data_IF_846127555764
#
_entry.id   IF_846127555764
#
_cell.length_a   1.000
_cell.length_b   1.000
_cell.length_c   1.000
_cell.angle_alpha   90.00
_cell.angle_beta   90.00
_cell.angle_gamma   90.00
#
_symmetry.space_group_name_H-M   'P 1'
#
loop_
_entity.id
_entity.type
_entity.pdbx_description
1 polymer ?
#
# COMPACT_ATOMS: atom_id res chain seq x y z
N UNK A 1 7.43 33.06 37.08
CA UNK A 1 7.84 32.68 35.73
C UNK A 1 8.84 31.60 35.12
N UNK A 2 9.34 31.37 35.93
CA UNK A 2 10.32 30.10 35.26
C UNK A 2 9.69 28.77 35.64
N UNK A 3 8.42 28.78 35.69
CA UNK A 3 7.49 27.07 36.13
C UNK A 3 6.78 26.62 34.50
N UNK A 4 6.42 27.68 33.19
CA UNK A 4 5.85 27.26 32.22
C UNK A 4 6.92 27.32 31.53
N UNK A 5 8.05 27.46 31.26
CA UNK A 5 9.28 27.16 30.29
C UNK A 5 9.50 25.72 30.61
N UNK A 6 9.47 25.35 31.72
CA UNK A 6 9.75 24.19 32.08
C UNK A 6 8.91 23.33 31.59
N UNK A 7 7.73 23.12 32.08
CA UNK A 7 6.36 22.57 31.25
C UNK A 7 6.76 22.24 29.88
N UNK A 8 6.75 23.26 28.89
CA UNK A 8 6.78 23.30 27.59
C UNK A 8 7.78 22.49 27.19
N UNK A 9 9.12 22.67 27.61
CA UNK A 9 10.13 21.75 27.39
C UNK A 9 10.07 20.37 27.39
N UNK A 10 9.33 19.94 29.00
CA UNK A 10 9.07 18.55 29.56
C UNK A 10 7.78 18.12 28.16
N UNK A 11 6.63 18.83 27.53
CA UNK A 11 5.75 18.37 26.83
C UNK A 11 6.19 18.09 25.71
N UNK A 12 7.57 18.71 25.19
CA UNK A 12 8.12 18.79 23.70
C UNK A 12 8.53 17.39 23.68
N UNK A 13 9.61 17.37 24.86
CA UNK A 13 10.19 16.11 24.53
C UNK A 13 9.67 15.09 25.07
N UNK A 14 8.22 14.86 25.65
CA UNK A 14 7.77 13.58 25.26
C UNK A 14 6.59 13.37 24.50
N UNK A 15 6.35 14.55 23.41
CA UNK A 15 5.68 14.60 22.56
C UNK A 15 6.89 14.30 21.10
N UNK A 16 7.80 14.27 21.36
CA UNK A 16 9.52 14.05 20.52
C UNK A 16 9.60 12.22 20.85
N UNK A 17 9.87 12.32 21.65
CA UNK A 17 9.77 10.84 22.54
C UNK A 17 9.05 9.70 21.60
N UNK A 18 7.46 10.29 21.95
CA UNK A 18 6.37 9.54 21.19
C UNK A 18 6.32 9.81 20.02
N UNK A 19 7.45 10.02 19.07
CA UNK A 19 7.27 10.18 17.68
C UNK A 19 8.61 9.53 17.14
N UNK A 20 9.57 8.70 18.00
CA UNK A 20 10.43 8.73 17.91
C UNK A 20 10.75 7.08 17.58
N UNK A 21 9.29 5.57 17.91
CA UNK A 21 9.49 4.60 18.08
C UNK A 21 8.68 3.80 17.25
N UNK A 22 7.54 4.70 16.69
CA UNK A 22 6.59 3.88 15.89
C UNK A 22 6.91 3.54 14.80
N UNK A 23 8.08 2.30 14.43
CA UNK A 23 8.22 1.61 13.78
C UNK A 23 6.70 1.57 12.31
N UNK A 24 6.71 1.91 11.24
CA UNK A 24 5.53 1.56 10.59
C UNK A 24 5.94 0.55 9.33
N UNK A 25 5.91 -0.36 9.05
CA UNK A 25 5.57 -1.36 8.20
C UNK A 25 4.53 -1.12 6.62
N UNK A 26 5.00 -0.45 5.93
CA UNK A 26 4.28 0.04 4.47
C UNK A 26 4.13 -0.87 3.15
N UNK A 27 3.02 -1.50 3.30
CA UNK A 27 3.21 -2.73 2.21
C UNK A 27 2.11 -2.21 1.02
N UNK A 28 2.41 -2.19 -0.21
CA UNK A 28 2.05 -1.70 -1.70
C UNK A 28 1.82 -3.03 -2.53
N UNK A 29 0.50 -2.67 -2.85
CA UNK A 29 0.11 -4.46 -3.67
C UNK A 29 -0.23 -3.23 -4.51
N UNK A 30 -0.03 -4.45 -5.89
CA UNK A 30 -0.19 -3.23 -7.27
C UNK A 30 -1.03 -5.01 -8.17
N UNK A 31 -1.81 -4.63 -8.89
CA UNK A 31 -2.09 -5.77 -9.95
C UNK A 31 -3.12 -5.38 -11.06
N UNK A 32 -3.71 -5.73 -12.09
CA UNK A 32 -4.03 -5.53 -12.83
C UNK A 32 -5.72 -5.69 -12.65
N UNK A 33 -6.33 -6.24 -11.77
CA UNK A 33 -7.43 -6.70 -11.61
C UNK A 33 -7.65 -5.76 -9.99
N UNK A 34 -8.84 -5.20 -9.94
CA UNK A 34 -9.44 -4.74 -8.86
C UNK A 34 -9.82 -5.96 -7.96
N UNK A 35 -10.83 -6.42 -8.55
CA UNK A 35 -11.19 -7.85 -7.50
C UNK A 35 -9.84 -8.61 -6.78
N UNK A 36 -8.72 -9.06 -7.44
CA UNK A 36 -7.16 -9.78 -7.04
C UNK A 36 -6.97 -8.52 -6.26
N UNK A 37 -6.93 -7.71 -6.37
CA UNK A 37 -5.93 -6.57 -5.38
C UNK A 37 -6.97 -6.50 -3.89
N UNK A 38 -8.40 -6.54 -4.04
CA UNK A 38 -8.93 -6.49 -2.84
C UNK A 38 -9.06 -7.68 -2.23
N UNK A 39 -9.12 -9.08 -2.66
CA UNK A 39 -8.96 -10.36 -1.92
C UNK A 39 -7.76 -10.31 -1.27
N UNK A 40 -6.60 -9.78 -2.12
CA UNK A 40 -5.30 -10.18 -1.55
C UNK A 40 -5.16 -8.74 -0.53
N UNK A 41 -5.51 -7.58 -0.50
CA UNK A 41 -5.49 -6.76 0.83
C UNK A 41 -6.33 -7.37 1.85
N UNK A 42 -7.47 -8.25 1.74
CA UNK A 42 -8.25 -8.40 3.01
C UNK A 42 -7.33 -9.44 3.79
N UNK A 43 -6.93 -10.27 3.02
CA UNK A 43 -6.06 -11.36 3.24
C UNK A 43 -5.17 -11.31 4.50
N UNK A 44 -3.88 -9.73 3.79
CA UNK A 44 -3.04 -9.42 4.42
C UNK A 44 -3.43 -8.78 5.32
N UNK A 45 -4.29 -8.43 5.61
CA UNK A 45 -5.10 -7.49 6.94
C UNK A 45 -5.45 -8.49 7.66
N UNK A 46 -6.37 -9.65 7.71
CA UNK A 46 -6.33 -10.47 8.40
C UNK A 46 -5.61 -11.54 9.06
N UNK A 47 -4.40 -11.37 8.40
CA UNK A 47 -3.27 -12.11 8.97
C UNK A 47 -2.24 -11.42 9.75
N UNK A 48 -2.25 -9.60 9.89
CA UNK A 48 -1.94 -9.03 10.57
C UNK A 48 -2.46 -8.77 11.88
N UNK A 49 -3.73 -8.65 11.91
CA UNK A 49 -4.66 -8.53 13.43
C UNK A 49 -4.59 -10.07 13.52
N UNK A 50 -4.81 -11.07 13.34
CA UNK A 50 -4.63 -12.42 13.76
C UNK A 50 -3.19 -12.62 14.79
N UNK A 51 -2.10 -11.45 14.40
CA UNK A 51 -1.09 -11.32 14.98
C UNK A 51 -0.97 -10.11 16.12
N UNK A 52 -2.31 -9.26 16.08
CA UNK A 52 -2.81 -8.53 17.09
C UNK A 52 -1.97 -7.17 16.78
N UNK A 53 -1.31 -6.91 15.44
CA UNK A 53 -1.12 -5.40 14.89
C UNK A 53 -1.77 -4.89 14.86
N UNK A 54 -2.13 -3.23 14.75
CA UNK A 54 -2.35 -2.41 14.23
C UNK A 54 -2.61 -1.83 12.76
N UNK A 55 -3.68 -2.11 12.11
CA UNK A 55 -3.20 -1.95 10.40
C UNK A 55 -4.65 -0.79 10.46
N UNK A 56 -3.89 0.22 9.82
CA UNK A 56 -4.62 1.44 8.75
C UNK A 56 -4.97 0.48 7.74
N UNK A 57 -6.17 0.61 7.63
CA UNK A 57 -6.78 -0.06 6.53
C UNK A 57 -6.35 0.36 5.31
N UNK A 58 -7.24 -0.50 3.96
CA UNK A 58 -6.60 -0.09 2.74
C UNK A 58 -6.72 1.03 2.12
N UNK A 59 -5.95 1.75 2.11
CA UNK A 59 -5.68 2.89 1.38
C UNK A 59 -5.78 3.10 -0.45
N UNK A 60 -7.25 3.46 -0.92
CA UNK A 60 -6.72 3.44 -2.92
C UNK A 60 -5.90 4.27 -3.12
N UNK A 61 -4.84 3.89 -3.80
CA UNK A 61 -3.85 4.98 -4.35
C UNK A 61 -4.68 5.27 -6.18
N UNK A 62 -4.48 6.46 -6.72
CA UNK A 62 -4.79 6.75 -8.07
C UNK A 62 -4.13 5.23 -8.97
N UNK A 63 -5.30 4.75 -9.48
CA UNK A 63 -5.35 3.88 -10.60
C UNK A 63 -4.23 4.32 -12.27
N UNK A 64 -3.59 3.82 -12.28
CA UNK A 64 -2.43 3.99 -13.30
C UNK A 64 -3.10 3.51 -14.64
N UNK A 65 -3.18 4.59 -15.29
CA UNK A 65 -4.15 3.99 -16.67
C UNK A 65 -3.03 4.56 -18.29
N UNK A 66 -2.26 3.66 -18.57
CA UNK A 66 -1.47 3.41 -19.77
C UNK A 66 -2.92 3.10 -21.16
N UNK A 67 -2.64 3.98 -22.56
CA UNK A 67 -3.37 3.69 -23.40
C UNK A 67 -2.79 3.61 -24.66
N UNK A 68 -2.95 2.98 -24.90
CA UNK A 68 -2.76 2.17 -26.52
C UNK A 68 -3.32 2.58 -27.50
N UNK A 69 -2.52 3.23 -28.90
CA UNK A 69 -3.42 3.28 -29.90
C UNK A 69 -2.74 2.23 -31.10
N UNK A 70 -3.16 1.46 -31.60
CA UNK A 70 -2.62 0.92 -32.75
C UNK A 70 -3.40 0.77 -33.70
N UNK A 71 -2.85 1.04 -34.97
CA UNK A 71 -3.59 1.14 -36.99
C UNK A 71 -4.37 -0.51 -36.72
N UNK A 72 -5.40 -0.33 -36.98
CA UNK A 72 -6.30 -1.45 -37.87
C UNK A 72 -5.65 -1.79 -38.79
N UNK A 73 -5.50 -1.12 -39.82
CA UNK A 73 -5.46 -1.11 -41.06
C UNK A 73 -3.70 -0.54 -41.61
N UNK A 74 -2.93 -1.33 -42.57
CA UNK A 74 -1.94 -1.23 -42.66
C UNK A 74 -1.89 -0.08 -44.26
N UNK A 75 -3.46 -0.26 -44.59
CA UNK A 75 -3.05 0.99 -45.87
C UNK A 75 -4.80 1.53 -46.07
N UNK A 76 -4.89 2.90 -46.41
CA UNK A 76 -5.87 3.83 -46.79
C UNK A 76 -6.92 4.40 -45.56
N UNK A 77 -6.70 3.28 -44.86
CA UNK A 77 -7.78 3.75 -43.52
C UNK A 77 -7.30 4.16 -42.59
N UNK A 78 -7.19 5.87 -42.44
CA UNK A 78 -6.28 6.57 -41.48
C UNK A 78 -6.81 6.71 -40.31
N UNK A 79 -8.24 6.26 -40.04
CA UNK A 79 -8.49 6.69 -39.24
C UNK A 79 -9.22 5.10 -38.00
N UNK A 80 -9.31 4.03 -38.53
CA UNK A 80 -9.06 2.66 -38.31
C UNK A 80 -7.98 2.39 -37.54
N UNK A 81 -8.69 2.75 -36.02
CA UNK A 81 -7.44 2.15 -34.72
C UNK A 81 -8.19 1.51 -33.92
N UNK A 82 -7.40 0.49 -33.27
CA UNK A 82 -7.99 -0.09 -32.19
C UNK A 82 -7.34 0.89 -30.98
N UNK A 83 -8.12 0.62 -30.04
CA UNK A 83 -7.58 1.54 -28.64
C UNK A 83 -7.63 0.54 -27.53
N UNK A 84 -6.64 0.20 -26.89
CA UNK A 84 -6.34 -0.62 -25.31
C UNK A 84 -6.11 0.15 -24.79
N UNK A 85 -6.04 -0.09 -23.34
CA UNK A 85 -5.47 0.35 -22.02
C UNK A 85 -5.26 -0.25 -21.27
N UNK A 86 -4.59 -0.01 -20.43
CA UNK A 86 -3.78 -0.77 -19.26
C UNK A 86 -4.18 -0.46 -17.89
N UNK A 87 -4.70 -0.90 -17.09
CA UNK A 87 -4.83 -0.36 -15.56
C UNK A 87 -4.32 -0.95 -14.82
N UNK A 88 -3.45 -0.30 -13.87
CA UNK A 88 -2.99 -0.98 -12.95
C UNK A 88 -3.46 -0.29 -11.17
N UNK A 89 -3.89 -1.48 -11.00
CA UNK A 89 -4.70 -1.20 -9.63
C UNK A 89 -3.79 -0.91 -8.40
N UNK A 90 -3.65 -0.26 -7.65
CA UNK A 90 -2.57 -0.06 -6.17
C UNK A 90 -3.29 0.36 -5.06
N UNK A 91 -2.80 -0.57 -3.66
CA UNK A 91 -3.76 -0.58 -2.43
C UNK A 91 -2.72 -0.11 -1.87
N UNK A 92 -2.80 0.70 -0.76
CA UNK A 92 -1.81 0.85 0.43
C UNK A 92 -1.98 0.76 2.36
N UNK A 93 -1.47 -0.26 2.30
CA UNK A 93 -1.52 -1.10 3.77
C UNK A 93 -0.44 -0.62 4.59
N UNK A 94 -0.72 0.27 5.68
CA UNK A 94 0.32 0.51 6.99
C UNK A 94 0.17 -0.52 8.28
N UNK A 95 1.18 -1.27 8.57
CA UNK A 95 0.82 -2.06 9.76
C UNK A 95 2.07 -1.02 11.13
N UNK A 96 1.48 -0.70 12.03
CA UNK A 96 1.64 -0.59 13.25
C UNK A 96 2.43 -1.06 13.97
N UNK A 97 3.71 -0.91 14.38
CA UNK A 97 4.35 -1.74 15.25
C UNK A 97 4.49 -3.41 14.76
N UNK A 98 5.19 -3.45 13.39
CA UNK A 98 5.33 -4.65 13.12
C UNK A 98 6.34 -5.68 14.07
N UNK A 99 5.45 -7.18 14.02
CA UNK A 99 6.82 -7.72 15.03
C UNK A 99 7.66 -8.68 14.09
N UNK A 100 8.07 -9.00 14.60
CA UNK A 100 9.17 -10.22 13.16
C UNK A 100 8.44 -11.15 12.74
N UNK A 101 7.64 -11.96 13.76
CA UNK A 101 6.60 -12.86 13.26
C UNK A 101 5.08 -12.35 12.46
N UNK A 102 5.13 -11.26 12.18
CA UNK A 102 4.36 -10.93 11.36
C UNK A 102 5.15 -10.94 9.96
N UNK A 103 5.84 -10.42 9.71
CA UNK A 103 6.86 -10.40 8.54
C UNK A 103 7.21 -11.35 7.97
N UNK A 104 7.42 -12.69 9.25
CA UNK A 104 7.76 -13.80 8.66
C UNK A 104 6.20 -14.80 7.90
N UNK A 105 5.46 -14.04 8.27
CA UNK A 105 4.00 -14.83 8.18
C UNK A 105 3.44 -13.84 6.70
N UNK A 106 3.75 -12.79 6.51
CA UNK A 106 3.47 -12.03 5.41
C UNK A 106 4.18 -12.63 4.34
N UNK A 107 5.76 -13.06 4.27
CA UNK A 107 6.47 -13.53 3.18
C UNK A 107 6.22 -14.73 2.90
N UNK A 108 5.38 -15.69 3.63
CA UNK A 108 4.85 -16.99 3.75
C UNK A 108 3.25 -16.93 3.32
N UNK A 109 2.90 -16.07 2.81
CA UNK A 109 1.51 -15.57 2.47
C UNK A 109 0.98 -16.30 1.06
N UNK A 110 0.38 -17.43 0.64
CA UNK A 110 0.05 -17.59 -0.48
C UNK A 110 -1.19 -16.52 -1.47
N UNK A 111 -0.42 -15.65 -2.01
CA UNK A 111 -1.58 -14.84 -2.83
C UNK A 111 -1.62 -15.20 -4.17
N UNK A 112 -2.68 -14.73 -4.82
CA UNK A 112 -3.34 -15.32 -5.91
C UNK A 112 -2.14 -14.85 -7.20
N UNK A 113 -1.97 -14.99 -8.17
CA UNK A 113 -0.86 -15.06 -9.34
C UNK A 113 -1.53 -13.60 -9.69
N UNK A 114 -0.72 -12.80 -10.48
CA UNK A 114 -0.55 -11.68 -10.45
C UNK A 114 -1.04 -10.27 -10.00
N UNK A 115 -0.69 -10.66 -8.55
CA UNK A 115 0.05 -9.62 -7.66
C UNK A 115 1.29 -9.58 -6.96
N UNK A 116 1.69 -8.02 -7.50
CA UNK A 116 3.19 -7.62 -7.11
C UNK A 116 3.05 -7.20 -5.71
N UNK A 117 3.78 -7.39 -4.04
CA UNK A 117 3.85 -6.52 -3.45
C UNK A 117 5.01 -6.37 -2.98
N UNK A 118 5.51 -4.75 -2.44
CA UNK A 118 6.48 -3.90 -2.13
C UNK A 118 6.22 -3.91 -0.79
N UNK A 119 6.97 -4.45 0.18
CA UNK A 119 7.26 -4.17 1.47
C UNK A 119 8.31 -3.15 1.82
N UNK A 120 7.94 -2.35 2.65
CA UNK A 120 9.14 -0.88 3.08
C UNK A 120 8.78 -0.65 4.49
N UNK A 121 10.12 -0.66 5.35
CA UNK A 121 10.49 -0.34 6.82
C UNK A 121 10.63 0.92 7.29
#
# INVERSE_FOLDING_TARGET
>A
MYFCRQVFVVKKKEIEAEQETKQRLRIKIRAFDHKIVDQSARQIIETAERYGAEVIGPIPLPTQIQKYTVNRSTFVHKDAREQFEMRTHKRLIDICNPTPKIIDSLMNLNLPAGVDIEIKI
#
